data_IF_111074570895
#
_entry.id   IF_111074570895
#
_cell.length_a   1.000
_cell.length_b   1.000
_cell.length_c   1.000
_cell.angle_alpha   90.00
_cell.angle_beta   90.00
_cell.angle_gamma   90.00
#
_symmetry.space_group_name_H-M   'P 1'
#
loop_
_entity.id
_entity.type
_entity.pdbx_description
1 polymer ?
#
# COMPACT_ATOMS: atom_id res chain seq x y z
N UNK A 1 98.19 -28.54 -83.67
CA UNK A 1 99.29 -29.98 -84.07
C UNK A 1 100.35 -29.28 -83.26
N UNK A 2 100.72 -30.03 -82.00
CA UNK A 2 101.99 -29.70 -81.04
C UNK A 2 103.38 -30.10 -81.54
N UNK A 3 104.29 -29.15 -82.67
CA UNK A 3 105.89 -29.40 -82.93
C UNK A 3 106.56 -30.71 -82.26
N UNK A 4 106.54 -32.46 -82.32
CA UNK A 4 107.18 -33.11 -81.90
C UNK A 4 108.42 -32.23 -80.61
N UNK A 5 108.60 -31.91 -79.73
CA UNK A 5 109.44 -31.34 -79.02
C UNK A 5 110.49 -32.23 -79.42
N UNK A 6 111.82 -31.74 -79.29
CA UNK A 6 113.12 -32.72 -79.38
C UNK A 6 112.95 -33.15 -78.31
N UNK A 7 113.30 -34.30 -78.09
CA UNK A 7 114.17 -35.59 -77.02
C UNK A 7 114.77 -34.92 -76.11
N UNK A 8 115.00 -34.30 -75.52
CA UNK A 8 116.33 -33.77 -74.98
C UNK A 8 116.98 -35.08 -73.83
N UNK A 9 117.82 -35.72 -74.41
CA UNK A 9 118.72 -36.60 -73.34
C UNK A 9 119.42 -36.22 -72.39
N UNK A 10 119.97 -36.62 -71.81
CA UNK A 10 120.61 -36.43 -69.95
C UNK A 10 121.71 -36.17 -70.72
N UNK A 11 122.16 -37.25 -71.63
CA UNK A 11 123.58 -37.28 -72.77
C UNK A 11 123.80 -35.84 -73.32
N UNK A 12 122.57 -35.24 -74.06
CA UNK A 12 122.86 -34.23 -74.88
C UNK A 12 122.80 -32.79 -73.83
N UNK A 13 122.56 -32.91 -72.71
CA UNK A 13 121.96 -31.63 -71.23
C UNK A 13 123.87 -31.94 -70.74
N UNK A 14 124.41 -33.13 -70.81
CA UNK A 14 125.57 -33.31 -70.19
C UNK A 14 126.71 -32.70 -71.39
N UNK A 15 126.66 -32.78 -72.79
CA UNK A 15 127.43 -32.46 -73.18
C UNK A 15 127.49 -30.63 -73.86
N UNK A 16 125.76 -30.11 -73.70
CA UNK A 16 125.82 -28.84 -73.47
C UNK A 16 126.53 -28.12 -72.38
N UNK A 17 126.17 -28.84 -71.31
CA UNK A 17 126.66 -28.16 -69.85
C UNK A 17 128.43 -28.25 -69.91
N UNK A 18 129.00 -29.21 -70.36
CA UNK A 18 130.06 -29.54 -70.35
C UNK A 18 130.90 -28.50 -71.43
N UNK A 19 130.17 -28.51 -72.46
CA UNK A 19 130.61 -26.97 -73.73
C UNK A 19 130.57 -25.71 -72.88
N UNK A 20 129.71 -25.47 -72.30
CA UNK A 20 129.77 -24.48 -71.44
C UNK A 20 130.61 -24.16 -70.48
N UNK A 21 131.78 -24.85 -70.46
CA UNK A 21 132.55 -24.73 -69.71
C UNK A 21 132.27 -25.38 -68.17
N UNK A 22 131.39 -25.79 -67.98
CA UNK A 22 130.95 -26.65 -66.71
C UNK A 22 131.92 -27.95 -66.47
N UNK A 23 132.40 -27.84 -65.46
CA UNK A 23 132.71 -29.33 -64.90
C UNK A 23 132.35 -30.92 -65.34
N UNK A 24 133.04 -31.13 -65.95
CA UNK A 24 132.03 -32.38 -66.02
C UNK A 24 131.52 -33.61 -65.24
N UNK A 25 131.78 -33.18 -64.07
CA UNK A 25 131.28 -34.05 -62.89
C UNK A 25 130.07 -33.06 -62.39
N UNK A 26 129.99 -32.02 -62.33
CA UNK A 26 128.70 -30.82 -62.13
C UNK A 26 128.20 -30.65 -63.04
N UNK A 27 128.20 -30.86 -64.75
CA UNK A 27 127.12 -31.12 -65.75
C UNK A 27 126.58 -32.95 -65.78
N UNK A 28 127.18 -33.69 -65.59
CA UNK A 28 126.60 -35.33 -65.13
C UNK A 28 125.60 -34.54 -64.25
N UNK A 29 125.44 -34.02 -62.73
CA UNK A 29 124.81 -33.77 -61.58
C UNK A 29 123.56 -33.31 -62.38
N UNK A 30 124.12 -32.11 -62.83
CA UNK A 30 122.99 -31.05 -63.42
C UNK A 30 122.08 -31.54 -64.31
N UNK A 31 122.78 -32.74 -65.26
CA UNK A 31 122.30 -33.42 -66.36
C UNK A 31 121.05 -34.27 -65.79
N UNK A 32 121.37 -34.77 -64.57
CA UNK A 32 120.83 -35.89 -64.18
C UNK A 32 119.47 -35.24 -63.67
N UNK A 33 119.23 -33.99 -62.91
CA UNK A 33 118.36 -33.47 -62.30
C UNK A 33 117.07 -32.53 -63.54
N UNK A 34 117.91 -32.37 -64.20
CA UNK A 34 117.42 -31.96 -65.45
C UNK A 34 116.36 -33.17 -66.02
N UNK A 35 116.66 -34.15 -66.65
CA UNK A 35 116.49 -34.95 -66.87
C UNK A 35 115.55 -36.12 -65.90
N UNK A 36 115.62 -35.90 -65.20
CA UNK A 36 114.41 -36.31 -64.16
C UNK A 36 113.71 -35.59 -63.57
N UNK A 37 113.59 -34.54 -63.76
CA UNK A 37 112.86 -33.12 -63.48
C UNK A 37 112.88 -32.96 -62.33
N UNK A 38 114.08 -32.85 -61.12
CA UNK A 38 113.80 -32.84 -60.00
C UNK A 38 113.67 -31.37 -59.26
N UNK A 39 113.93 -30.87 -60.50
CA UNK A 39 114.18 -28.91 -59.91
C UNK A 39 112.27 -28.73 -60.15
N UNK A 40 111.55 -29.11 -61.06
CA UNK A 40 110.26 -29.17 -61.31
C UNK A 40 109.22 -29.96 -60.30
N UNK A 41 109.64 -31.09 -59.36
CA UNK A 41 109.09 -31.56 -58.55
C UNK A 41 109.01 -30.98 -57.48
N UNK A 42 109.96 -30.33 -57.20
CA UNK A 42 110.57 -29.58 -56.21
C UNK A 42 109.52 -28.17 -56.21
N UNK A 43 109.39 -27.62 -57.52
CA UNK A 43 108.83 -26.58 -57.28
C UNK A 43 106.97 -26.71 -57.38
N UNK A 44 106.77 -27.87 -57.47
CA UNK A 44 105.35 -28.32 -57.26
C UNK A 44 105.17 -28.87 -55.56
N UNK A 45 106.01 -29.23 -55.25
CA UNK A 45 105.96 -30.01 -53.83
C UNK A 45 105.73 -28.21 -53.02
N UNK A 46 106.97 -27.24 -53.11
CA UNK A 46 106.69 -26.22 -53.11
C UNK A 46 105.43 -25.44 -52.94
N UNK A 47 105.04 -25.58 -54.30
CA UNK A 47 103.46 -24.53 -54.51
C UNK A 47 102.46 -25.39 -53.29
N UNK A 48 102.50 -26.82 -53.48
CA UNK A 48 101.08 -27.95 -53.09
C UNK A 48 101.24 -27.13 -51.51
N UNK A 49 102.39 -27.50 -50.87
CA UNK A 49 102.91 -26.68 -49.34
C UNK A 49 102.40 -25.99 -49.29
N UNK A 50 102.73 -24.81 -49.68
CA UNK A 50 102.22 -23.46 -49.93
C UNK A 50 100.87 -23.20 -49.96
N UNK A 51 100.02 -23.41 -50.91
CA UNK A 51 99.07 -23.76 -51.14
C UNK A 51 97.63 -24.19 -49.75
N UNK A 52 98.22 -25.52 -49.30
CA UNK A 52 98.24 -26.16 -48.14
C UNK A 52 98.07 -25.27 -47.56
N UNK A 53 99.16 -24.93 -46.77
CA UNK A 53 99.09 -23.78 -45.58
C UNK A 53 98.31 -22.30 -45.16
N UNK A 54 98.02 -21.74 -46.66
CA UNK A 54 97.31 -20.86 -47.27
C UNK A 54 95.50 -21.34 -47.10
N UNK A 55 95.22 -22.73 -46.97
CA UNK A 55 93.96 -23.44 -47.50
C UNK A 55 93.91 -23.52 -45.82
N UNK A 56 93.93 -24.03 -44.88
CA UNK A 56 94.90 -24.46 -43.61
C UNK A 56 94.36 -22.83 -42.73
N UNK A 57 95.03 -22.13 -43.19
CA UNK A 57 95.08 -20.46 -42.57
C UNK A 57 93.53 -20.02 -42.90
N UNK A 58 92.88 -20.11 -43.98
CA UNK A 58 92.13 -19.55 -44.46
C UNK A 58 90.80 -20.42 -43.81
N UNK A 59 90.44 -21.76 -43.35
CA UNK A 59 90.11 -22.34 -43.03
C UNK A 59 89.64 -22.00 -41.21
N UNK A 60 90.96 -21.83 -40.81
CA UNK A 60 90.81 -21.42 -39.17
C UNK A 60 90.38 -19.89 -39.35
N UNK A 61 90.70 -19.14 -39.88
CA UNK A 61 90.65 -17.81 -39.84
C UNK A 61 88.58 -17.85 -39.95
N UNK A 62 87.98 -18.59 -40.36
CA UNK A 62 86.46 -18.83 -41.17
C UNK A 62 86.21 -19.31 -39.58
N UNK A 63 86.79 -20.38 -39.16
CA UNK A 63 86.26 -20.98 -37.98
C UNK A 63 86.31 -20.30 -36.72
N UNK A 64 87.06 -19.44 -36.93
CA UNK A 64 86.99 -18.10 -35.81
C UNK A 64 86.07 -16.98 -35.89
N UNK A 65 86.09 -16.65 -36.85
CA UNK A 65 84.73 -15.62 -37.45
C UNK A 65 83.42 -16.34 -37.07
N UNK A 66 83.18 -17.57 -37.81
CA UNK A 66 81.85 -18.11 -37.84
C UNK A 66 81.80 -18.67 -35.68
N UNK A 67 82.83 -18.72 -34.87
CA UNK A 67 82.77 -18.70 -33.73
C UNK A 67 82.51 -17.82 -32.88
N UNK A 68 83.19 -16.29 -33.67
CA UNK A 68 82.85 -15.08 -32.74
C UNK A 68 81.74 -14.37 -32.95
N UNK A 69 81.00 -14.84 -34.52
CA UNK A 69 79.80 -14.28 -35.34
C UNK A 69 78.61 -14.93 -34.07
N UNK A 70 79.00 -16.86 -33.81
CA UNK A 70 77.72 -17.12 -33.34
C UNK A 70 77.93 -16.84 -31.59
N UNK A 71 78.81 -16.42 -30.77
CA UNK A 71 79.07 -15.89 -29.71
C UNK A 71 78.37 -14.78 -29.20
N UNK A 72 78.78 -13.65 -30.49
CA UNK A 72 78.10 -12.32 -30.55
C UNK A 72 76.61 -12.01 -30.65
N UNK A 73 75.69 -13.20 -31.57
CA UNK A 73 74.58 -13.49 -31.52
C UNK A 73 73.54 -14.16 -30.17
N UNK A 74 74.57 -15.29 -29.41
CA UNK A 74 73.90 -15.73 -28.52
C UNK A 74 73.86 -14.28 -27.02
N UNK A 75 75.22 -13.64 -27.02
CA UNK A 75 75.10 -12.51 -26.56
C UNK A 75 74.06 -11.45 -26.88
N UNK A 76 73.83 -11.19 -27.94
CA UNK A 76 72.39 -10.58 -28.32
C UNK A 76 71.07 -11.07 -27.62
N UNK A 77 70.77 -12.27 -28.08
CA UNK A 77 69.61 -12.69 -27.74
C UNK A 77 69.61 -13.23 -26.25
N UNK A 78 70.68 -13.49 -25.48
CA UNK A 78 70.56 -13.39 -23.71
C UNK A 78 70.14 -11.95 -23.30
N UNK A 79 70.74 -11.00 -24.42
CA UNK A 79 70.56 -9.29 -23.75
C UNK A 79 69.07 -8.87 -24.09
N UNK A 80 68.55 -9.49 -25.06
CA UNK A 80 67.27 -9.29 -25.41
C UNK A 80 66.31 -10.37 -24.75
N UNK A 81 66.45 -11.65 -24.03
CA UNK A 81 65.78 -12.23 -23.12
C UNK A 81 65.84 -11.43 -21.78
N UNK A 82 66.94 -11.02 -20.82
CA UNK A 82 66.85 -9.96 -20.00
C UNK A 82 66.17 -8.98 -20.26
N UNK A 83 66.36 -8.23 -21.04
CA UNK A 83 65.55 -6.88 -21.44
C UNK A 83 63.45 -7.26 -21.53
N UNK A 84 63.28 -8.43 -22.12
CA UNK A 84 61.97 -8.94 -21.92
C UNK A 84 61.61 -9.26 -20.16
N UNK A 85 62.22 -9.90 -19.86
CA UNK A 85 61.85 -11.00 -18.26
C UNK A 85 61.64 -8.82 -17.76
N UNK A 86 62.48 -8.55 -18.20
CA UNK A 86 62.22 -6.90 -17.03
C UNK A 86 60.74 -6.31 -17.63
N UNK A 87 60.77 -6.10 -18.85
CA UNK A 87 59.72 -5.46 -19.16
C UNK A 87 58.31 -6.31 -18.17
N UNK A 88 58.56 -7.78 -18.50
CA UNK A 88 57.25 -8.59 -18.15
C UNK A 88 57.17 -8.33 -16.41
N UNK A 89 58.23 -8.27 -15.71
CA UNK A 89 57.97 -8.19 -14.44
C UNK A 89 57.50 -6.63 -13.80
N UNK A 90 57.69 -5.09 -15.03
CA UNK A 90 57.42 -4.34 -14.56
C UNK A 90 55.75 -4.22 -14.94
N UNK A 91 55.54 -4.65 -15.92
CA UNK A 91 53.68 -5.27 -16.06
C UNK A 91 53.09 -5.29 -15.06
N UNK A 92 53.86 -6.79 -15.00
CA UNK A 92 53.22 -7.84 -13.46
C UNK A 92 52.98 -6.60 -12.48
N UNK A 93 54.03 -6.04 -11.89
CA UNK A 93 54.11 -5.41 -10.96
C UNK A 93 52.59 -4.31 -10.64
N UNK A 94 53.08 -3.22 -11.68
CA UNK A 94 51.60 -2.32 -12.54
C UNK A 94 50.62 -3.28 -12.38
N UNK A 95 50.11 -4.00 -12.80
CA UNK A 95 49.19 -4.70 -12.74
C UNK A 95 48.49 -4.83 -11.41
N UNK A 96 49.36 -5.37 -10.59
CA UNK A 96 49.36 -6.13 -9.17
C UNK A 96 48.94 -4.58 -8.74
N UNK A 97 49.75 -3.15 -8.53
CA UNK A 97 49.02 -2.10 -8.03
C UNK A 97 47.56 -1.70 -8.18
N UNK A 98 47.22 -2.28 -9.81
CA UNK A 98 45.87 -1.67 -10.10
C UNK A 98 45.14 -2.11 -9.56
N UNK A 99 45.23 -3.94 -9.69
CA UNK A 99 44.25 -4.51 -8.83
C UNK A 99 44.08 -4.22 -7.40
N UNK A 100 45.08 -4.18 -6.68
CA UNK A 100 44.87 -3.39 -5.65
C UNK A 100 44.44 -2.27 -4.84
N UNK A 101 44.58 -1.13 -5.78
CA UNK A 101 43.85 0.11 -5.96
C UNK A 101 42.25 0.04 -6.27
N UNK A 102 41.55 -1.38 -7.43
CA UNK A 102 40.39 -1.54 -7.72
C UNK A 102 39.90 -2.62 -6.40
N UNK A 103 40.64 -2.97 -5.86
CA UNK A 103 39.97 -3.54 -4.10
C UNK A 103 39.77 -2.40 -3.42
N UNK A 104 40.62 -2.06 -3.26
CA UNK A 104 40.41 -0.72 -2.41
C UNK A 104 39.44 0.50 -2.07
N UNK A 105 39.11 0.69 -3.89
CA UNK A 105 37.73 1.45 -4.22
C UNK A 105 36.71 0.97 -4.26
N UNK A 106 36.49 -0.55 -4.31
CA UNK A 106 35.08 -1.76 -3.95
C UNK A 106 35.06 -1.76 -2.59
N UNK A 107 35.80 -1.74 -1.83
CA UNK A 107 35.34 -1.93 -0.30
C UNK A 107 35.14 -0.36 0.05
N UNK A 108 35.73 0.82 -0.42
CA UNK A 108 35.28 2.30 -0.05
C UNK A 108 34.18 1.94 -0.50
N UNK A 109 33.52 1.81 -1.76
CA UNK A 109 31.98 2.10 -2.37
C UNK A 109 30.81 1.00 -1.73
N UNK A 110 31.61 -0.21 -1.17
CA UNK A 110 30.78 -1.15 -0.06
C UNK A 110 30.29 -0.61 0.76
N UNK A 111 31.55 -0.09 1.57
CA UNK A 111 31.50 1.05 3.36
C UNK A 111 30.50 2.11 2.81
N UNK A 112 30.69 3.10 1.88
CA UNK A 112 29.58 4.23 1.66
C UNK A 112 28.26 3.65 1.31
N UNK A 113 27.95 2.66 0.68
CA UNK A 113 26.35 2.07 0.33
C UNK A 113 25.87 1.52 1.46
N UNK A 114 26.33 0.74 2.70
CA UNK A 114 26.07 0.28 3.58
C UNK A 114 26.04 1.48 4.56
N UNK A 115 26.66 2.43 4.89
CA UNK A 115 26.27 3.58 5.71
C UNK A 115 24.84 4.22 5.38
N UNK A 116 25.19 4.59 3.81
CA UNK A 116 23.66 4.87 3.38
C UNK A 116 22.56 4.25 3.44
N UNK A 117 22.63 2.82 3.62
CA UNK A 117 21.69 1.90 3.54
C UNK A 117 20.78 1.92 5.09
N UNK A 118 21.99 2.11 6.13
CA UNK A 118 21.55 1.90 7.73
C UNK A 118 21.01 3.54 7.94
N UNK A 119 21.83 4.68 7.15
CA UNK A 119 21.22 5.92 7.13
C UNK A 119 19.26 5.86 7.16
N UNK A 120 18.81 5.46 5.77
CA UNK A 120 18.03 5.22 4.88
C UNK A 120 16.69 4.44 5.99
N UNK A 121 17.42 3.36 6.57
CA UNK A 121 16.94 2.35 7.19
C UNK A 121 16.52 2.93 8.73
N UNK A 122 17.08 4.03 9.38
CA UNK A 122 17.21 4.34 10.55
C UNK A 122 16.30 5.62 10.43
N UNK A 123 15.76 6.52 9.43
CA UNK A 123 15.37 7.17 8.85
C UNK A 123 14.00 6.89 8.98
N UNK A 124 13.49 5.74 7.90
CA UNK A 124 12.16 4.86 7.78
C UNK A 124 11.45 4.63 8.85
N UNK A 125 12.73 4.48 9.78
CA UNK A 125 11.97 3.26 11.00
C UNK A 125 11.57 4.74 12.00
N UNK A 126 12.23 5.89 12.06
CA UNK A 126 11.79 6.97 12.93
C UNK A 126 10.47 8.22 12.28
N UNK A 127 10.64 7.68 10.51
CA UNK A 127 8.82 8.22 10.13
C UNK A 127 7.83 7.10 10.43
N UNK A 128 8.09 6.20 10.42
CA UNK A 128 7.03 5.18 11.25
C UNK A 128 6.79 5.94 12.44
N UNK A 129 7.57 5.53 13.14
CA UNK A 129 7.00 5.74 14.55
C UNK A 129 6.69 7.31 15.25
N UNK A 130 6.62 8.48 14.14
CA UNK A 130 6.16 9.08 14.44
C UNK A 130 4.43 9.52 13.28
N UNK A 131 4.17 8.39 12.91
CA UNK A 131 3.20 8.12 11.90
C UNK A 131 2.15 7.28 13.06
N UNK A 132 2.70 6.69 13.75
CA UNK A 132 2.54 5.84 15.09
C UNK A 132 1.46 6.91 16.07
N UNK A 133 2.60 7.01 16.06
CA UNK A 133 2.17 8.64 17.21
C UNK A 133 0.99 9.46 16.83
N UNK A 134 1.04 9.91 15.75
CA UNK A 134 -0.20 10.78 14.98
C UNK A 134 -0.90 10.07 14.77
N UNK A 135 -1.49 8.69 14.74
CA UNK A 135 -2.35 7.75 14.40
C UNK A 135 -2.60 7.60 15.88
N UNK A 136 -2.33 7.32 16.64
CA UNK A 136 -2.86 7.37 18.39
C UNK A 136 -3.33 8.29 18.86
N UNK A 137 -2.48 9.58 18.57
CA UNK A 137 -3.48 11.37 18.60
C UNK A 137 -4.69 11.30 17.80
N UNK A 138 -4.86 11.02 16.81
CA UNK A 138 -6.22 11.19 16.07
C UNK A 138 -7.36 10.28 16.58
N UNK A 139 -6.97 8.91 16.92
CA UNK A 139 -7.90 8.03 17.95
C UNK A 139 -8.33 8.49 19.17
N UNK A 140 -7.23 9.32 19.90
CA UNK A 140 -7.45 9.53 21.34
C UNK A 140 -8.50 10.85 21.05
N UNK A 141 -8.48 11.59 19.94
CA UNK A 141 -9.35 12.99 19.80
C UNK A 141 -10.54 12.31 19.60
N UNK A 142 -10.38 11.74 18.37
CA UNK A 142 -12.22 11.06 17.81
C UNK A 142 -12.56 10.18 18.87
N UNK A 143 -11.86 9.41 19.87
CA UNK A 143 -12.82 9.05 20.84
C UNK A 143 -13.04 10.55 21.84
N UNK A 144 -12.52 11.39 22.80
CA UNK A 144 -12.84 11.59 23.19
C UNK A 144 -13.98 12.87 22.49
N UNK A 145 -14.09 12.88 21.07
CA UNK A 145 -15.13 13.95 20.52
C UNK A 145 -16.25 13.09 20.26
N UNK A 146 -16.20 11.87 20.29
CA UNK A 146 -17.37 10.65 20.30
C UNK A 146 -17.96 10.46 21.98
N UNK A 147 -17.13 10.27 22.78
CA UNK A 147 -18.00 10.40 23.94
C UNK A 147 -18.22 12.03 24.65
N UNK A 148 -18.29 12.99 24.11
CA UNK A 148 -18.70 14.07 24.36
C UNK A 148 -19.65 14.42 23.59
N UNK A 149 -20.07 14.24 22.39
CA UNK A 149 -21.52 14.01 21.58
C UNK A 149 -22.56 12.90 22.59
N UNK A 150 -21.66 11.59 22.70
CA UNK A 150 -22.63 10.76 23.58
C UNK A 150 -23.60 11.15 24.83
N UNK A 151 -22.33 11.92 25.48
CA UNK A 151 -22.84 12.52 26.74
C UNK A 151 -23.67 13.96 26.49
N UNK A 152 -23.70 14.83 25.35
CA UNK A 152 -24.72 15.71 25.14
C UNK A 152 -25.89 15.08 24.76
N UNK A 153 -26.07 14.24 24.04
CA UNK A 153 -27.16 13.27 23.52
C UNK A 153 -28.08 12.80 24.56
N UNK A 154 -27.33 12.51 25.68
CA UNK A 154 -27.83 11.83 26.78
C UNK A 154 -28.80 12.62 27.56
N UNK A 155 -27.93 13.71 27.75
CA UNK A 155 -28.56 15.04 28.26
C UNK A 155 -29.52 15.79 27.62
N UNK A 156 -30.11 15.88 26.11
CA UNK A 156 -31.16 16.02 25.52
C UNK A 156 -32.29 14.99 25.70
N UNK A 157 -31.83 13.90 25.34
CA UNK A 157 -32.33 12.76 25.63
C UNK A 157 -33.42 13.13 27.21
N UNK A 158 -32.51 13.36 28.39
CA UNK A 158 -33.18 13.32 29.60
C UNK A 158 -34.15 14.68 29.99
N UNK A 159 -33.74 15.49 29.34
CA UNK A 159 -34.47 16.72 29.57
C UNK A 159 -36.17 16.70 27.88
N UNK A 160 -35.53 15.78 26.97
CA UNK A 160 -37.01 15.94 26.69
C UNK A 160 -37.86 14.61 27.55
N UNK A 161 -37.55 13.74 28.08
CA UNK A 161 -37.83 12.97 29.07
C UNK A 161 -38.64 13.71 30.35
N UNK A 162 -37.97 14.52 30.58
CA UNK A 162 -38.41 15.64 31.83
C UNK A 162 -39.58 16.27 31.25
N UNK A 163 -39.55 16.83 29.75
CA UNK A 163 -40.53 17.48 29.59
C UNK A 163 -41.94 16.94 28.62
N UNK A 164 -41.61 15.83 28.85
CA UNK A 164 -42.64 14.68 28.45
C UNK A 164 -43.56 14.83 29.81
N UNK A 165 -42.83 14.21 30.94
CA UNK A 165 -43.36 13.90 32.17
C UNK A 165 -44.27 15.44 32.95
N UNK A 166 -43.76 16.93 32.27
CA UNK A 166 -43.97 17.71 32.67
C UNK A 166 -45.32 18.52 31.98
N UNK A 167 -45.52 17.91 30.62
CA UNK A 167 -46.91 17.80 29.47
C UNK A 167 -47.70 16.98 30.03
N UNK A 168 -47.40 15.57 30.40
CA UNK A 168 -48.20 14.70 31.18
C UNK A 168 -49.26 15.17 32.14
N UNK A 169 -48.52 15.56 32.99
CA UNK A 169 -49.25 16.31 34.47
C UNK A 169 -49.73 17.52 34.01
N UNK A 170 -49.49 17.92 33.12
CA UNK A 170 -49.96 19.40 33.14
C UNK A 170 -51.88 18.87 32.04
N UNK A 171 -51.66 18.26 31.36
CA UNK A 171 -52.59 17.43 30.72
C UNK A 171 -53.56 16.52 31.76
N UNK A 172 -53.12 15.78 32.56
CA UNK A 172 -53.89 15.56 33.53
C UNK A 172 -54.41 16.27 34.68
N UNK A 173 -54.15 17.07 35.38
CA UNK A 173 -54.31 18.55 35.74
C UNK A 173 -55.62 18.87 35.30
N UNK A 174 -55.54 19.06 34.09
CA UNK A 174 -56.54 19.83 33.07
C UNK A 174 -57.43 18.48 33.20
N UNK A 175 -57.30 17.69 32.54
CA UNK A 175 -58.51 16.49 32.71
C UNK A 175 -59.21 16.83 34.03
N UNK A 176 -58.20 16.73 35.40
CA UNK A 176 -59.43 16.17 36.45
C UNK A 176 -60.26 17.45 36.68
N UNK A 177 -59.30 18.95 36.32
CA UNK A 177 -60.25 20.23 36.59
C UNK A 177 -62.08 20.36 35.70
N UNK A 178 -61.19 19.83 34.50
CA UNK A 178 -63.10 19.68 33.72
C UNK A 178 -63.65 18.47 33.97
N UNK A 179 -63.40 17.15 34.48
CA UNK A 179 -64.24 16.24 35.02
C UNK A 179 -64.71 17.03 36.30
N UNK A 180 -64.16 17.82 37.01
CA UNK A 180 -64.53 18.61 38.94
C UNK A 180 -65.64 19.74 38.35
N UNK A 181 -65.29 20.24 37.09
CA UNK A 181 -66.32 21.19 36.45
C UNK A 181 -67.59 21.09 36.19
N UNK A 182 -67.54 19.66 35.11
CA UNK A 182 -68.49 18.57 34.98
C UNK A 182 -69.67 18.12 35.85
N UNK A 183 -68.83 17.48 36.64
CA UNK A 183 -69.37 16.80 37.83
C UNK A 183 -70.34 17.49 38.65
N UNK A 184 -70.02 18.76 38.89
CA UNK A 184 -70.54 20.55 39.54
C UNK A 184 -71.90 20.69 38.31
N UNK A 185 -71.64 20.75 37.60
CA UNK A 185 -72.78 21.32 36.15
C UNK A 185 -73.59 20.23 36.14
N UNK A 186 -73.29 18.91 36.50
CA UNK A 186 -74.54 17.44 36.61
C UNK A 186 -75.33 18.15 37.76
N UNK A 187 -74.68 18.66 38.78
CA UNK A 187 -75.35 18.87 40.16
C UNK A 187 -76.31 19.32 40.21
N UNK A 188 -75.50 20.79 39.28
CA UNK A 188 -76.48 21.79 39.66
C UNK A 188 -77.75 21.29 38.49
N UNK A 189 -77.36 20.94 37.30
CA UNK A 189 -78.94 20.29 36.42
C UNK A 189 -79.71 19.31 37.48
N UNK A 190 -79.14 18.30 38.12
CA UNK A 190 -80.02 17.95 39.04
C UNK A 190 -80.49 18.36 40.05
N UNK A 191 -80.17 19.37 40.58
CA UNK A 191 -80.69 20.19 41.38
C UNK A 191 -82.31 20.96 41.13
N UNK A 192 -81.37 21.70 39.55
CA UNK A 192 -82.81 22.54 38.94
C UNK A 192 -84.41 21.61 38.16
N UNK A 193 -84.02 19.88 38.61
CA UNK A 193 -84.80 19.22 38.15
C UNK A 193 -85.83 19.03 38.75
N UNK A 194 -85.12 18.87 40.16
CA UNK A 194 -85.66 18.70 41.60
C UNK A 194 -86.38 19.81 41.91
N UNK A 195 -85.96 20.97 42.02
CA UNK A 195 -86.77 22.17 41.88
C UNK A 195 -88.19 22.19 40.86
N UNK A 196 -87.66 21.47 39.60
CA UNK A 196 -89.10 21.75 39.04
C UNK A 196 -90.00 21.10 39.49
N UNK A 197 -89.69 19.43 39.23
CA UNK A 197 -90.14 18.51 39.58
C UNK A 197 -91.77 19.44 40.88
N UNK A 198 -90.68 19.73 42.30
CA UNK A 198 -91.25 19.97 43.23
C UNK A 198 -92.36 21.39 43.07
N UNK A 199 -92.25 22.25 41.95
CA UNK A 199 -92.85 23.28 41.41
C UNK A 199 -94.07 22.41 40.50
N UNK A 200 -94.01 21.55 39.65
CA UNK A 200 -94.96 20.71 39.02
C UNK A 200 -95.72 19.94 40.41
N UNK A 201 -95.28 19.43 41.15
CA UNK A 201 -95.97 18.59 42.30
C UNK A 201 -97.25 19.64 42.87
N UNK A 202 -96.62 20.86 43.54
CA UNK A 202 -97.48 21.80 44.04
C UNK A 202 -98.61 22.46 43.01
N UNK A 203 -97.87 22.64 42.04
CA UNK A 203 -99.07 22.91 40.46
C UNK A 203 -100.41 22.12 40.85
N UNK A 204 -100.14 20.89 40.73
CA UNK A 204 -101.01 19.47 40.43
C UNK A 204 -101.71 19.28 41.48
N UNK A 205 -100.96 19.59 42.91
CA UNK A 205 -101.74 19.63 44.56
C UNK A 205 -102.83 20.67 44.75
N UNK A 206 -102.12 22.05 44.03
CA UNK A 206 -103.46 23.13 44.05
C UNK A 206 -104.62 22.61 43.28
N UNK A 207 -104.51 22.03 41.85
CA UNK A 207 -105.51 22.14 41.00
C UNK A 207 -106.10 20.77 41.60
N UNK A 208 -105.45 20.15 42.25
CA UNK A 208 -106.63 18.60 42.79
C UNK A 208 -107.64 19.57 43.50
N UNK A 209 -107.06 20.37 44.91
CA UNK A 209 -107.26 21.00 45.64
C UNK A 209 -108.51 21.95 45.40
N UNK A 210 -108.54 22.62 44.31
CA UNK A 210 -109.51 23.27 43.65
C UNK A 210 -110.57 22.55 42.68
N UNK A 211 -110.42 21.18 42.32
CA UNK A 211 -111.50 20.51 42.05
C UNK A 211 -112.30 19.70 42.81
N UNK A 212 -111.52 19.07 44.22
CA UNK A 212 -112.10 18.83 45.56
C UNK A 212 -112.77 19.60 45.78
N UNK A 213 -112.40 21.02 46.05
CA UNK A 213 -113.72 22.50 46.50
C UNK A 213 -114.43 22.36 45.76
N UNK A 214 -114.64 22.70 44.09
CA UNK A 214 -115.86 22.57 43.36
C UNK A 214 -116.59 21.12 43.52
N UNK A 215 -115.93 20.25 44.02
CA UNK A 215 -116.56 18.95 43.67
C UNK A 215 -117.78 18.76 45.14
N UNK A 216 -117.37 19.53 46.47
CA UNK A 216 -117.64 19.57 47.26
C UNK A 216 -119.00 20.75 47.31
N UNK A 217 -118.81 21.88 46.44
CA UNK A 217 -119.85 22.73 45.88
C UNK A 217 -121.05 22.43 45.20
N UNK A 218 -120.71 21.39 44.71
CA UNK A 218 -121.64 20.87 43.57
C UNK A 218 -122.31 20.16 44.47
N UNK A 219 -121.59 19.10 45.41
CA UNK A 219 -122.55 18.14 46.55
C UNK A 219 -123.48 19.10 47.39
N UNK A 220 -122.94 19.93 47.47
CA UNK A 220 -123.72 21.05 48.62
C UNK A 220 -125.07 21.52 47.84
N UNK A 221 -124.70 22.13 46.51
CA UNK A 221 -126.26 22.72 45.63
C UNK A 221 -126.84 21.09 45.27
N UNK A 222 -126.60 19.82 45.02
CA UNK A 222 -127.31 18.89 44.70
C UNK A 222 -128.10 18.86 45.96
N UNK A 223 -127.23 18.49 47.02
CA UNK A 223 -128.32 18.52 48.20
C UNK A 223 -129.40 18.95 48.59
N UNK A 224 -128.92 20.72 48.51
CA UNK A 224 -129.83 21.49 48.64
C UNK A 224 -131.07 21.81 47.67
N UNK A 225 -130.88 21.76 46.41
CA UNK A 225 -132.00 21.07 45.47
C UNK A 225 -133.08 20.13 45.69
N UNK A 226 -132.12 18.67 46.26
CA UNK A 226 -132.98 17.66 46.32
C UNK A 226 -133.79 18.14 48.14
N UNK A 227 -133.27 18.80 48.75
CA UNK A 227 -134.07 19.09 50.03
C UNK A 227 -135.27 20.13 49.29
N UNK A 228 -134.91 20.93 48.70
CA UNK A 228 -136.09 22.08 48.23
C UNK A 228 -137.01 21.15 47.42
N UNK A 229 -136.90 20.53 46.32
CA UNK A 229 -137.59 19.72 45.94
C UNK A 229 -138.34 18.20 46.89
N UNK A 230 -137.82 17.96 47.52
CA UNK A 230 -138.69 17.12 48.78
C UNK A 230 -139.36 18.01 49.65
N UNK A 231 -138.96 19.00 49.67
CA UNK A 231 -140.19 20.41 50.57
C UNK A 231 -141.23 20.43 49.34
N UNK A 232 -140.53 20.90 48.43
CA UNK A 232 -141.87 21.21 47.44
C UNK A 232 -142.79 20.23 47.10
N UNK A 233 -142.22 18.67 46.96
CA UNK A 233 -142.72 17.11 46.63
C UNK A 233 -144.10 17.28 48.02
N UNK A 234 -143.61 17.50 49.33
CA UNK A 234 -144.00 17.59 50.84
C UNK A 234 -145.30 18.44 50.47
N UNK A 235 -145.01 19.67 50.43
CA UNK A 235 -146.43 20.49 50.33
C UNK A 235 -147.38 20.33 49.33
N UNK A 236 -146.90 20.19 48.16
CA UNK A 236 -147.69 19.41 46.91
C UNK A 236 -148.29 18.36 47.31
N UNK A 237 -147.86 17.19 48.04
CA UNK A 237 -148.71 16.14 48.96
C UNK A 237 -149.35 16.38 49.68
N UNK A 238 -149.41 17.64 50.81
CA UNK A 238 -150.27 17.81 51.78
C UNK A 238 -150.97 18.64 51.34
N UNK A 239 -150.70 19.64 49.93
CA UNK A 239 -152.07 20.09 49.53
C UNK A 239 -152.85 19.47 48.94
N UNK A 240 -152.69 18.65 48.21
CA UNK A 240 -153.69 17.85 47.29
C UNK A 240 -154.39 16.50 48.23
N UNK A 241 -153.57 15.92 49.07
CA UNK A 241 -153.94 15.51 50.78
C UNK A 241 -155.85 16.59 50.98
N UNK A 242 -155.40 17.92 51.53
CA UNK A 242 -156.13 18.96 52.08
C UNK A 242 -157.22 19.23 50.89
N UNK A 243 -156.84 19.30 49.56
CA UNK A 243 -158.25 19.61 48.81
C UNK A 243 -158.65 18.29 48.74
N UNK A 244 -158.44 17.18 48.91
CA UNK A 244 -159.14 15.76 48.72
C UNK A 244 -159.53 15.72 49.57
N UNK A 245 -159.64 16.14 51.82
CA UNK A 245 -160.30 16.16 52.58
C UNK A 245 -161.15 17.16 52.88
N UNK A 246 -161.34 18.60 51.58
CA UNK A 246 -161.99 19.56 51.91
C UNK A 246 -163.35 19.06 51.06
N UNK A 247 -162.63 18.42 49.50
CA UNK A 247 -163.84 17.87 48.62
C UNK A 247 -164.67 16.88 49.54
N UNK A 248 -163.65 16.05 50.21
CA UNK A 248 -164.61 15.36 50.89
C UNK A 248 -165.99 15.89 51.99
N UNK A 249 -165.17 16.70 52.43
CA UNK A 249 -166.35 17.55 53.43
C UNK A 249 -167.34 18.44 52.82
N UNK A 250 -167.03 18.83 51.43
CA UNK A 250 -168.57 19.10 50.34
C UNK A 250 -169.41 17.69 50.43
N UNK A 251 -169.13 16.90 50.24
CA UNK A 251 -169.64 15.81 50.20
C UNK A 251 -170.48 15.36 51.12
N UNK A 252 -170.17 15.51 52.34
CA UNK A 252 -171.01 15.38 53.42
C UNK A 252 -171.83 16.53 54.19
N UNK A 253 -172.65 17.16 53.28
CA UNK A 253 -173.72 17.96 53.65
C UNK A 253 -174.81 17.45 52.51
#
# INVERSE_FOLDING_TARGET
MGLAQPVITQQMVIAELTKAGINRDIAIDLSYRYYKNELTHKDIEYLETTLNLKLEKVEALLQAEIKSSKTDLDTKIDTKFNELDTKIDTVRSELKSDIKDLDTKIDSVESNLNTKIDTVRSELKSDIKDLDTKIDSVESNLNTKIDTVRSELKSDIKDLDTKIDSVENNLNTKIDTVRSELKSDIKDLDNKIDTKFNELDNKIDTKFNELDNKIDVNKMELKSTLRLHGWMFGTLITLNIGIFLALMSLLVK
#
